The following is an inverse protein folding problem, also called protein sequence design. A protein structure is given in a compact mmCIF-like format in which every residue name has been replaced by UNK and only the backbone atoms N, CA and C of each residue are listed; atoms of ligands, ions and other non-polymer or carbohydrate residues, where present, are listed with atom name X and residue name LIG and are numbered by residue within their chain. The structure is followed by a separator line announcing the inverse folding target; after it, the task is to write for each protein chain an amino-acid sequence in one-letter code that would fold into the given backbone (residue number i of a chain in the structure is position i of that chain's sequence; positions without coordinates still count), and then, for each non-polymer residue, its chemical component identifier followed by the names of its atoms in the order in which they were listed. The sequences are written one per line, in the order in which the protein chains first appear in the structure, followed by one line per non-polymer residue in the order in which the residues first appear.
data_IF_112548974621
#
_entry.id   IF_112548974621
#
_cell.length_a   1.000
_cell.length_b   1.000
_cell.length_c   1.000
_cell.angle_alpha   90.00
_cell.angle_beta   90.00
_cell.angle_gamma   90.00
#
_symmetry.space_group_name_H-M   'P 1'
#
loop_
_entity.id
_entity.type
_entity.pdbx_description
1 polymer ?
#
# COMPACT_ATOMS: atom_id res chain seq x y z
N UNK A 1 77.47 15.18 20.10
CA UNK A 1 75.99 16.46 19.70
C UNK A 1 75.83 15.91 18.50
N UNK A 2 74.42 15.36 17.82
CA UNK A 2 73.50 15.51 16.94
C UNK A 2 72.13 14.37 16.77
N UNK A 3 71.31 15.49 17.07
CA UNK A 3 69.93 14.83 17.41
C UNK A 3 69.44 14.51 16.00
N UNK A 4 68.59 13.59 15.84
CA UNK A 4 67.36 13.33 14.70
C UNK A 4 66.51 12.68 15.38
N UNK A 5 65.14 13.25 16.25
CA UNK A 5 64.01 13.14 15.83
C UNK A 5 63.23 11.97 15.02
N UNK A 6 62.47 11.60 16.25
CA UNK A 6 61.32 10.70 16.01
C UNK A 6 60.38 11.14 14.61
N UNK A 7 59.57 10.29 13.51
CA UNK A 7 58.52 10.26 13.29
C UNK A 7 57.80 9.28 13.47
N UNK A 8 56.52 9.53 14.09
CA UNK A 8 55.63 8.88 14.52
C UNK A 8 54.87 8.76 12.80
N UNK A 9 54.34 7.66 12.31
CA UNK A 9 53.61 7.58 11.43
C UNK A 9 52.00 7.43 12.36
N UNK A 10 51.35 8.42 11.82
CA UNK A 10 50.07 8.56 12.57
C UNK A 10 49.13 7.54 11.31
N UNK A 11 48.82 6.38 11.28
CA UNK A 11 48.16 6.00 10.42
C UNK A 11 46.56 5.85 10.82
N UNK A 12 46.00 7.13 10.42
CA UNK A 12 44.48 6.77 10.25
C UNK A 12 43.71 5.81 9.49
N UNK A 13 43.05 4.84 10.73
CA UNK A 13 42.35 3.80 10.08
C UNK A 13 40.87 4.69 9.63
N UNK A 14 40.35 4.76 8.63
CA UNK A 14 39.22 5.45 8.03
C UNK A 14 38.45 4.03 8.12
N UNK A 15 37.52 4.40 9.51
CA UNK A 15 36.34 3.30 9.79
C UNK A 15 35.01 3.77 8.70
N UNK A 16 35.06 2.94 7.72
CA UNK A 16 33.82 2.32 6.87
C UNK A 16 32.64 2.12 7.59
N UNK A 17 32.25 3.33 8.03
CA UNK A 17 31.18 2.62 9.02
C UNK A 17 30.10 1.78 7.83
N UNK A 18 30.14 0.34 7.50
CA UNK A 18 28.93 -0.24 6.77
C UNK A 18 27.75 -0.20 7.50
N UNK A 19 26.66 0.74 7.24
CA UNK A 19 25.49 0.49 7.23
C UNK A 19 25.14 -0.43 6.91
N UNK A 20 25.12 -1.65 7.47
CA UNK A 20 24.58 -3.14 7.13
C UNK A 20 22.77 -2.58 7.58
N UNK A 21 22.46 -2.69 6.34
CA UNK A 21 20.97 -2.02 6.27
C UNK A 21 19.98 -3.77 7.02
N UNK A 22 19.62 -3.52 8.36
CA UNK A 22 18.41 -4.24 8.69
C UNK A 22 17.54 -4.72 7.53
N UNK A 23 17.53 -6.19 7.40
CA UNK A 23 16.96 -6.62 6.38
C UNK A 23 15.18 -5.99 6.73
N UNK A 24 14.24 -5.61 5.94
CA UNK A 24 12.89 -5.68 6.63
C UNK A 24 12.11 -6.41 7.39
N UNK A 25 11.31 -6.21 8.19
CA UNK A 25 10.55 -7.18 8.76
C UNK A 25 8.65 -6.94 8.20
N UNK A 26 8.69 -6.67 6.76
CA UNK A 26 7.97 -6.70 6.40
C UNK A 26 6.44 -7.62 6.96
N UNK A 27 4.74 -7.48 7.19
CA UNK A 27 4.00 -8.18 7.49
C UNK A 27 3.31 -8.61 6.13
N UNK A 28 3.48 -9.76 5.84
CA UNK A 28 3.68 -10.21 4.39
C UNK A 28 1.62 -10.29 4.24
N UNK A 29 0.97 -10.42 3.15
CA UNK A 29 -0.84 -10.57 3.21
C UNK A 29 -1.07 -11.18 2.48
N UNK A 30 -1.85 -12.21 2.40
CA UNK A 30 -2.56 -12.51 1.36
C UNK A 30 -3.54 -12.57 1.38
N UNK A 31 -4.19 -11.55 0.25
CA UNK A 31 -5.84 -11.53 0.35
C UNK A 31 -6.62 -12.36 -0.23
N UNK A 32 -7.52 -12.85 0.37
CA UNK A 32 -8.88 -13.63 -0.30
C UNK A 32 -9.28 -13.66 -1.62
N UNK A 33 -9.74 -14.20 -2.11
CA UNK A 33 -9.79 -14.20 -3.89
C UNK A 33 -10.85 -12.90 -3.75
N UNK A 34 -11.70 -12.97 -2.91
CA UNK A 34 -13.28 -12.54 -2.75
C UNK A 34 -13.00 -10.98 -2.21
N UNK A 35 -12.05 -11.23 -1.33
CA UNK A 35 -11.97 -9.28 -1.09
C UNK A 35 -10.80 -9.18 -1.91
N UNK A 36 -10.26 -9.48 -3.00
CA UNK A 36 -9.65 -8.85 -4.07
C UNK A 36 -10.61 -8.60 -5.30
N UNK A 37 -11.48 -9.48 -5.43
CA UNK A 37 -12.57 -9.19 -6.42
C UNK A 37 -13.35 -7.89 -5.73
N UNK A 38 -14.06 -8.48 -4.78
CA UNK A 38 -14.83 -6.36 -3.66
C UNK A 38 -13.89 -5.21 -3.85
N UNK A 39 -12.70 -5.65 -3.86
CA UNK A 39 -11.57 -4.29 -3.99
C UNK A 39 -11.34 -3.38 -5.69
N UNK A 40 -11.31 -4.98 -6.71
CA UNK A 40 -11.25 -4.44 -7.96
C UNK A 40 -12.68 -3.98 -8.04
N UNK A 41 -14.03 -4.50 -8.10
CA UNK A 41 -14.79 -3.96 -8.25
C UNK A 41 -15.65 -2.54 -7.91
N UNK A 42 -15.04 -2.24 -5.86
CA UNK A 42 -15.30 -1.32 -5.71
C UNK A 42 -14.44 0.22 -5.69
N UNK A 43 -13.08 0.09 -5.98
CA UNK A 43 -11.72 1.10 -6.74
C UNK A 43 -11.24 0.66 -7.85
N UNK A 44 -11.05 1.92 -8.47
CA UNK A 44 -10.35 1.54 -9.50
C UNK A 44 -8.80 2.60 -9.62
N UNK A 45 -8.30 2.82 -8.29
CA UNK A 45 -6.65 3.66 -7.64
C UNK A 45 -6.03 1.93 -7.74
N UNK A 46 -4.91 1.93 -7.66
CA UNK A 46 -4.02 1.57 -7.09
C UNK A 46 -4.05 1.23 -5.52
N UNK A 47 -4.22 -0.52 -5.53
CA UNK A 47 -3.72 -1.05 -3.71
C UNK A 47 -2.42 -0.54 -3.38
N UNK A 48 -1.88 0.13 -3.08
CA UNK A 48 -0.52 -0.17 -2.82
C UNK A 48 0.05 -1.25 -1.58
N UNK A 49 -0.78 -0.47 -0.70
CA UNK A 49 -0.02 -1.08 0.65
C UNK A 49 0.16 -2.88 0.85
N UNK A 50 -0.77 -3.47 0.10
CA UNK A 50 -0.49 -5.26 -0.03
C UNK A 50 0.79 -5.19 -0.79
N UNK A 51 1.21 -4.47 -2.34
CA UNK A 51 2.07 -4.62 -2.99
C UNK A 51 3.52 -4.22 -2.38
N UNK A 52 3.48 -2.83 -1.15
CA UNK A 52 4.65 -2.52 -0.84
C UNK A 52 5.16 -3.72 0.06
N UNK A 53 4.13 -3.85 0.97
CA UNK A 53 4.43 -4.79 1.70
C UNK A 53 4.94 -6.70 1.24
N UNK A 54 3.81 -6.62 0.42
CA UNK A 54 5.30 -8.29 -0.51
C UNK A 54 6.21 -8.00 -0.70
N UNK A 55 6.47 -7.14 -1.05
CA UNK A 55 7.42 -6.64 -1.96
C UNK A 55 9.14 -6.42 -1.45
N UNK A 56 8.82 -6.30 -0.50
CA UNK A 56 10.35 -6.24 0.49
C UNK A 56 11.06 -6.17 -0.12
N UNK A 57 12.02 -7.39 -0.05
CA UNK A 57 13.41 -7.66 -0.67
C UNK A 57 13.27 -6.77 -2.39
N UNK A 58 11.89 -7.07 -3.20
CA UNK A 58 12.12 -6.28 -4.27
C UNK A 58 12.18 -4.95 -4.27
N UNK A 59 11.70 -3.86 -3.30
CA UNK A 59 12.07 -2.58 -2.68
C UNK A 59 13.15 -2.19 -1.95
N UNK A 60 13.57 -3.16 -1.61
CA UNK A 60 14.92 -3.01 -0.37
C UNK A 60 14.41 -2.34 0.29
N UNK A 61 13.32 -2.73 0.94
CA UNK A 61 12.45 -1.40 2.04
C UNK A 61 13.41 -2.07 3.72
N UNK A 62 13.32 -0.95 4.46
CA UNK A 62 14.18 -0.67 6.12
C UNK A 62 13.42 -1.67 6.68
N UNK A 63 13.87 -1.56 7.86
CA UNK A 63 12.97 -2.19 9.12
C UNK A 63 12.21 -1.24 8.79
N UNK A 64 12.51 0.25 9.08
CA UNK A 64 11.42 1.71 9.74
C UNK A 64 10.69 2.02 8.99
N UNK A 65 10.78 1.41 7.20
CA UNK A 65 9.66 1.23 6.35
C UNK A 65 8.66 0.69 6.54
N UNK A 66 9.54 -1.03 7.19
CA UNK A 66 8.20 -1.91 7.06
C UNK A 66 7.26 -1.78 8.31
N UNK A 67 7.71 -1.08 9.36
CA UNK A 67 7.13 -0.36 10.20
C UNK A 67 6.14 0.41 10.04
N UNK A 68 6.64 1.48 9.60
CA UNK A 68 5.25 2.44 8.72
C UNK A 68 4.28 1.80 8.01
N UNK A 69 4.38 1.27 7.25
CA UNK A 69 3.40 0.53 6.16
C UNK A 69 2.55 -0.46 6.90
N UNK A 70 3.70 -1.39 7.88
CA UNK A 70 2.55 -2.34 8.83
C UNK A 70 1.69 -1.59 9.45
N UNK A 71 1.94 -0.49 10.04
CA UNK A 71 1.02 0.42 10.96
C UNK A 71 -0.26 1.20 10.16
N UNK A 72 0.64 1.71 9.33
CA UNK A 72 -0.96 2.40 8.24
C UNK A 72 -1.65 1.45 7.78
N UNK A 73 -1.40 0.12 7.12
CA UNK A 73 -2.02 -0.99 7.24
C UNK A 73 -3.07 -1.31 8.28
N UNK A 74 -2.75 -1.04 9.46
CA UNK A 74 -3.41 -1.48 10.54
C UNK A 74 -4.58 -1.00 11.20
N UNK A 75 -4.20 0.31 11.01
CA UNK A 75 -5.26 1.49 11.30
C UNK A 75 -5.85 2.12 10.39
N UNK A 76 -5.56 1.98 8.90
CA UNK A 76 -6.37 2.69 7.71
C UNK A 76 -6.89 1.14 7.39
N UNK A 77 -6.32 0.51 6.69
CA UNK A 77 -6.89 -0.43 6.21
C UNK A 77 -8.14 -1.00 6.67
N UNK A 78 -8.25 -1.16 7.67
CA UNK A 78 -9.72 -1.88 8.42
C UNK A 78 -10.71 -1.02 7.78
N UNK A 79 -10.50 0.43 7.88
CA UNK A 79 -11.94 1.45 7.32
C UNK A 79 -11.89 1.14 5.92
N UNK A 80 -10.81 0.56 4.97
CA UNK A 80 -11.02 1.04 3.31
C UNK A 80 -12.03 -0.83 3.48
N UNK A 81 -11.19 -1.59 3.96
CA UNK A 81 -12.08 -2.98 3.58
C UNK A 81 -14.03 -3.39 4.07
N UNK A 82 -13.98 -2.45 5.38
CA UNK A 82 -15.46 -2.07 5.52
C UNK A 82 -16.41 -1.27 4.66
N UNK A 83 -15.64 0.07 4.43
CA UNK A 83 -16.26 0.62 3.13
C UNK A 83 -16.58 -0.13 1.72
N UNK A 84 -15.57 -0.94 1.93
CA UNK A 84 -15.57 -2.07 0.28
C UNK A 84 -17.04 -2.84 0.87
N UNK A 85 -17.00 -3.54 1.26
CA UNK A 85 -18.31 -4.75 1.94
C UNK A 85 -19.07 -3.61 1.60
N UNK A 86 -19.64 -2.34 2.57
CA UNK A 86 -20.33 -1.98 2.63
C UNK A 86 -20.90 -1.45 1.08
N UNK A 87 -20.25 -1.44 0.46
CA UNK A 87 -20.62 -0.72 -1.38
C UNK A 87 -20.79 -1.72 -1.45
N UNK A 88 -20.33 -3.10 -2.08
CA UNK A 88 -20.93 -4.05 -2.40
C UNK A 88 -22.40 -4.51 -1.65
N UNK A 89 -22.33 -4.70 -0.41
CA UNK A 89 -23.59 -5.05 -0.06
C UNK A 89 -25.03 -4.16 -0.42
N UNK A 90 -24.81 -2.68 -0.76
CA UNK A 90 -25.93 -1.80 -0.79
C UNK A 90 -26.01 -1.93 -2.27
N UNK A 91 -24.68 -2.48 -3.20
CA UNK A 91 -25.26 -2.53 -4.94
C UNK A 91 -26.12 -3.54 -4.75
N UNK A 92 -25.80 -4.89 -3.89
CA UNK A 92 -26.48 -5.88 -4.19
C UNK A 92 -28.59 -5.82 -3.52
N UNK A 93 -28.42 -5.44 -2.35
CA UNK A 93 -29.89 -4.41 -2.22
C UNK A 93 -30.53 -4.01 -3.01
N UNK A 94 -29.99 -3.27 -3.48
CA UNK A 94 -30.16 -2.19 -4.85
C UNK A 94 -30.72 -3.03 -6.11
N UNK A 95 -29.78 -3.79 -6.11
CA UNK A 95 -30.61 -4.62 -7.02
C UNK A 95 -31.99 -5.26 -6.76
N UNK A 96 -31.95 -6.13 -5.63
CA UNK A 96 -33.62 -7.15 -5.17
C UNK A 96 -34.16 -5.81 -5.00
N UNK A 97 -33.93 -5.12 -4.56
CA UNK A 97 -34.71 -3.76 -4.63
C UNK A 97 -35.55 -3.27 -5.74
N UNK A 98 -34.64 -2.95 -6.80
CA UNK A 98 -35.25 -2.54 -8.17
C UNK A 98 -36.23 -3.56 -8.51
N UNK A 99 -35.75 -4.86 -8.43
CA UNK A 99 -36.44 -6.19 -8.60
C UNK A 99 -37.89 -6.52 -8.48
N UNK A 100 -37.48 -5.61 -6.80
CA UNK A 100 -39.46 -5.70 -6.08
C UNK A 100 -40.22 -5.02 -6.18
N UNK A 101 -39.64 -4.04 -7.45
CA UNK A 101 -40.88 -3.06 -7.81
C UNK A 101 -39.83 -1.19 -6.75
N UNK A 102 -39.17 -0.95 -6.43
CA UNK A 102 -39.15 -0.12 -5.91
C UNK A 102 -39.28 1.13 -6.54
N UNK A 103 -39.52 2.15 -6.01
CA UNK A 103 -39.56 3.25 -6.77
C UNK A 103 -38.15 4.62 -7.26
N UNK A 104 -38.31 5.43 -8.34
CA UNK A 104 -37.59 5.73 -9.10
C UNK A 104 -36.87 6.88 -8.11
N UNK A 105 -37.24 7.44 -6.85
CA UNK A 105 -36.92 8.21 -5.66
C UNK A 105 -35.96 7.24 -5.11
N UNK A 106 -36.30 5.92 -4.44
CA UNK A 106 -35.64 5.39 -3.55
C UNK A 106 -34.80 4.77 -4.27
N UNK A 107 -34.73 4.47 -5.37
CA UNK A 107 -33.33 3.88 -6.43
C UNK A 107 -32.28 5.30 -6.51
N UNK A 108 -32.86 6.65 -6.41
CA UNK A 108 -31.76 7.55 -6.19
C UNK A 108 -31.10 8.14 -5.11
N UNK A 109 -31.81 7.80 -4.48
CA UNK A 109 -31.59 8.22 -2.86
C UNK A 109 -30.57 6.89 -2.26
N UNK A 110 -30.83 5.78 -2.82
CA UNK A 110 -29.54 4.35 -2.82
C UNK A 110 -28.04 4.53 -3.29
N UNK A 111 -28.78 5.58 -4.58
CA UNK A 111 -27.46 5.71 -5.74
C UNK A 111 -26.64 6.66 -5.45
N UNK A 112 -27.01 7.64 -4.31
CA UNK A 112 -26.54 9.16 -3.76
C UNK A 112 -25.51 8.44 -2.95
N UNK A 113 -26.30 7.49 -1.94
CA UNK A 113 -25.37 6.70 -0.67
C UNK A 113 -24.11 5.90 -0.77
N UNK A 114 -24.56 5.12 -2.10
CA UNK A 114 -22.70 4.53 -3.15
C UNK A 114 -22.21 5.03 -3.39
N UNK A 115 -22.53 6.55 -4.02
CA UNK A 115 -21.66 7.42 -4.24
C UNK A 115 -20.79 8.11 -3.28
N UNK A 116 -21.65 8.67 -2.14
CA UNK A 116 -20.64 9.13 -0.77
C UNK A 116 -19.95 8.00 -0.62
N UNK A 117 -20.23 6.18 -0.26
CA UNK A 117 -19.17 6.13 0.28
C UNK A 117 -17.64 5.76 -0.72
N UNK A 118 -18.19 5.60 -1.97
CA UNK A 118 -17.21 5.71 -2.99
C UNK A 118 -16.13 6.33 -3.42
N UNK A 119 -16.52 7.76 -2.83
CA UNK A 119 -15.83 9.13 -2.65
C UNK A 119 -14.93 8.86 -1.37
N UNK A 120 -15.53 8.58 0.16
CA UNK A 120 -14.76 8.25 0.97
C UNK A 120 -13.62 7.20 0.93
N UNK A 121 -14.31 6.19 -0.20
CA UNK A 121 -13.21 5.09 -0.55
C UNK A 121 -12.21 5.64 -1.24
N UNK A 122 -12.29 6.26 -2.54
CA UNK A 122 -11.35 7.11 -3.77
C UNK A 122 -10.71 8.43 -2.66
N UNK A 123 -10.85 8.77 -1.42
CA UNK A 123 -10.21 9.68 -1.00
C UNK A 123 -9.28 8.98 0.27
N UNK A 124 -9.21 8.13 0.70
CA UNK A 124 -8.72 6.95 1.22
C UNK A 124 -7.40 6.26 0.22
N UNK A 125 -7.86 6.05 -0.74
CA UNK A 125 -6.99 5.46 -1.68
C UNK A 125 -5.74 6.51 -2.02
N UNK A 126 -6.77 7.78 -2.41
CA UNK A 126 -5.55 8.60 -2.63
C UNK A 126 -4.84 8.96 -1.17
N UNK A 127 -5.09 9.16 -0.43
CA UNK A 127 -4.02 9.62 0.71
C UNK A 127 -3.13 7.88 0.88
N UNK A 128 -3.49 6.87 0.24
CA UNK A 128 -2.53 5.75 0.83
C UNK A 128 -1.51 6.34 -0.68
N UNK A 129 -1.61 6.43 -1.58
CA UNK A 129 -0.72 6.94 -2.73
C UNK A 129 0.15 7.93 -2.10
N UNK A 130 -0.19 8.69 -1.91
CA UNK A 130 0.57 9.73 -1.31
C UNK A 130 1.31 9.85 -0.03
N UNK A 131 0.42 8.44 1.07
CA UNK A 131 1.64 8.39 1.70
C UNK A 131 2.82 7.11 1.56
N UNK A 132 2.61 6.53 0.70
CA UNK A 132 3.52 5.33 -0.24
C UNK A 132 4.56 5.95 -0.76
N UNK A 133 4.37 6.81 -1.60
CA UNK A 133 4.99 8.18 -2.43
C UNK A 133 6.01 8.75 -1.17
N UNK A 134 5.55 9.37 -0.29
CA UNK A 134 6.40 10.43 0.87
C UNK A 134 7.15 9.35 1.67
N UNK A 135 6.79 8.01 2.11
CA UNK A 135 7.64 7.42 3.03
C UNK A 135 8.67 6.46 1.83
N UNK A 136 8.97 6.16 0.82
CA UNK A 136 9.83 5.89 -0.03
C UNK A 136 10.82 6.64 -0.36
N UNK A 137 11.99 6.17 -1.41
CA UNK A 137 12.60 6.78 -1.67
C UNK A 137 12.50 7.02 -3.44
N UNK A 138 12.83 8.33 -3.78
CA UNK A 138 12.83 8.29 -5.40
C UNK A 138 12.90 6.96 -6.28
N UNK A 139 13.70 5.91 -6.15
CA UNK A 139 14.49 5.05 -6.83
C UNK A 139 13.30 3.95 -6.30
N UNK A 140 12.99 4.07 -4.66
CA UNK A 140 12.30 3.04 -4.57
C UNK A 140 10.06 2.91 -5.33
N UNK A 141 10.14 4.29 -5.53
CA UNK A 141 9.05 4.28 -5.99
C UNK A 141 8.84 4.51 -7.41
N UNK A 142 9.72 4.65 -7.66
CA UNK A 142 10.26 4.34 -9.48
C UNK A 142 9.79 2.86 -9.64
N UNK A 143 10.72 1.95 -8.89
CA UNK A 143 10.68 0.84 -9.32
C UNK A 143 9.12 0.20 -8.52
N UNK A 144 8.61 1.15 -7.66
CA UNK A 144 7.32 0.38 -7.40
C UNK A 144 6.38 0.61 -8.34
N UNK A 145 6.41 1.58 -9.65
CA UNK A 145 5.51 1.87 -10.21
C UNK A 145 6.13 1.32 -11.54
N UNK A 146 7.03 0.94 -12.36
CA UNK A 146 7.39 0.86 -13.57
C UNK A 146 7.52 -0.96 -13.06
N UNK A 147 8.08 -1.29 -12.25
CA UNK A 147 8.35 -3.03 -11.99
C UNK A 147 6.98 -3.45 -10.82
N UNK A 148 7.14 -3.28 -9.96
CA UNK A 148 6.90 -4.47 -9.20
C UNK A 148 5.05 -4.12 -9.10
N UNK A 149 4.57 -2.86 -9.19
CA UNK A 149 2.98 -2.94 -9.25
C UNK A 149 2.52 -3.76 -10.12
N UNK A 150 2.45 -3.41 -11.82
CA UNK A 150 2.22 -4.22 -12.91
C UNK A 150 2.61 -5.50 -12.67
N UNK A 151 3.69 -5.80 -12.07
CA UNK A 151 3.75 -7.86 -12.06
C UNK A 151 2.66 -8.17 -11.44
N UNK A 152 2.46 -7.68 -9.89
CA UNK A 152 1.50 -7.82 -8.65
C UNK A 152 -0.26 -7.63 -9.37
N UNK A 153 -0.26 -6.39 -10.08
CA UNK A 153 -1.52 -6.48 -10.54
C UNK A 153 -2.02 -7.69 -11.23
N UNK A 154 -0.70 -8.17 -12.25
CA UNK A 154 -1.51 -9.26 -13.46
C UNK A 154 -1.37 -10.53 -13.00
N UNK A 155 -0.36 -10.59 -11.46
CA UNK A 155 -0.79 -12.08 -10.74
C UNK A 155 -1.94 -11.79 -9.90
N UNK A 156 -2.43 -10.93 -9.27
CA UNK A 156 -3.39 -10.34 -8.80
C UNK A 156 -4.97 -10.66 -9.53
N UNK A 157 -4.60 -10.47 -10.95
CA UNK A 157 -6.02 -10.23 -11.77
C UNK A 157 -6.12 -11.69 -12.66
N UNK A 158 -4.83 -12.53 -12.57
CA UNK A 158 -5.10 -13.78 -12.72
C UNK A 158 -5.57 -14.92 -11.61
N UNK A 159 -5.81 -14.64 -10.85
CA UNK A 159 -6.50 -15.19 -9.41
C UNK A 159 -7.75 -14.88 -9.74
N UNK A 160 -8.36 -13.81 -9.97
CA UNK A 160 -9.93 -13.56 -9.92
C UNK A 160 -10.78 -13.69 -11.00
#
# INVERSE_FOLDING_TARGET
MRKFILAAFAGSALIASSMASAAGNCIQVQPKVEDMRANFHANYLPNFIPVVVNSEAALNLSAEQCQIFNEFRTTKGKNGKALIEKINQMEKESQTLALAGASLEEMKARHVKIAELREKLMVGKMNCHQFVKKNLTAEQYDKLINEVYPAMLAKAQARI
#
